data_IF_108929111245
#
_entry.id   IF_108929111245
#
_cell.length_a   1.000
_cell.length_b   1.000
_cell.length_c   1.000
_cell.angle_alpha   90.00
_cell.angle_beta   90.00
_cell.angle_gamma   90.00
#
_symmetry.space_group_name_H-M   'P 1'
#
loop_
_entity.id
_entity.type
_entity.pdbx_description
1 polymer ?
#
# COMPACT_ATOMS: atom_id res chain seq x y z
N UNK A 1 -21.53 1.05 -5.54
CA UNK A 1 -22.38 -0.22 -6.45
C UNK A 1 -23.72 0.31 -6.44
N UNK A 2 -24.14 -0.20 -7.85
CA UNK A 2 -25.52 0.07 -7.87
C UNK A 2 -26.76 -0.73 -7.03
N UNK A 3 -27.35 -0.50 -6.28
CA UNK A 3 -28.01 -1.07 -5.11
C UNK A 3 -29.57 -1.83 -6.06
N UNK A 4 -29.65 -1.68 -6.92
CA UNK A 4 -30.59 -2.59 -7.95
C UNK A 4 -30.12 -3.91 -8.31
N UNK A 5 -28.80 -3.89 -8.03
CA UNK A 5 -28.24 -4.97 -8.91
C UNK A 5 -27.51 -5.83 -7.32
N UNK A 6 -27.07 -5.03 -6.67
CA UNK A 6 -26.27 -5.37 -5.24
C UNK A 6 -26.80 -5.52 -3.76
N UNK A 7 -26.94 -6.31 -3.22
CA UNK A 7 -27.36 -6.14 -1.76
C UNK A 7 -25.89 -6.19 -1.06
N UNK A 8 -25.52 -5.48 -0.37
CA UNK A 8 -24.09 -5.28 0.27
C UNK A 8 -24.12 -6.05 2.10
N UNK A 9 -23.83 -6.75 2.09
CA UNK A 9 -23.45 -7.17 3.43
C UNK A 9 -22.03 -7.11 4.05
N UNK A 10 -21.98 -5.82 5.27
CA UNK A 10 -20.30 -6.22 5.77
C UNK A 10 -20.45 -6.94 7.05
N UNK A 11 -19.50 -7.77 6.83
CA UNK A 11 -19.09 -8.77 7.70
C UNK A 11 -18.18 -7.85 8.76
N UNK A 12 -18.37 -7.15 10.27
CA UNK A 12 -17.38 -6.49 10.83
C UNK A 12 -16.98 -7.69 11.85
N UNK A 13 -15.16 -7.36 11.73
CA UNK A 13 -14.42 -8.81 12.35
C UNK A 13 -14.05 -7.81 13.89
N UNK A 14 -14.24 -6.28 13.17
CA UNK A 14 -13.49 -5.49 14.44
C UNK A 14 -13.63 -5.63 16.21
N UNK A 15 -12.92 -5.61 17.13
CA UNK A 15 -13.41 -5.63 18.18
C UNK A 15 -13.09 -4.36 19.31
N UNK A 16 -12.91 -3.62 18.03
CA UNK A 16 -12.42 -2.11 18.86
C UNK A 16 -13.22 -1.27 18.00
N UNK A 17 -15.23 -0.91 17.67
CA UNK A 17 -15.76 -0.05 16.93
C UNK A 17 -15.24 1.18 16.96
N UNK A 18 -15.52 1.96 15.97
CA UNK A 18 -14.94 3.64 16.10
C UNK A 18 -16.09 4.30 15.12
N UNK A 19 -15.69 5.45 14.78
CA UNK A 19 -16.10 6.56 14.18
C UNK A 19 -16.22 5.88 12.88
N UNK A 20 -15.60 5.52 12.16
CA UNK A 20 -14.95 4.81 10.54
C UNK A 20 -16.38 3.36 10.57
N UNK A 21 -16.39 3.20 12.15
CA UNK A 21 -16.80 1.39 12.20
C UNK A 21 -18.44 2.10 11.79
N UNK A 22 -18.55 2.95 12.17
CA UNK A 22 -19.92 3.77 12.15
C UNK A 22 -20.47 3.90 10.71
N UNK A 23 -19.69 4.95 10.22
CA UNK A 23 -19.60 5.03 8.73
C UNK A 23 -19.94 4.35 7.72
N UNK A 24 -19.16 2.82 8.12
CA UNK A 24 -19.24 1.69 7.05
C UNK A 24 -20.81 1.13 6.90
N UNK A 25 -21.34 0.96 8.58
CA UNK A 25 -22.39 0.42 9.15
C UNK A 25 -23.89 1.07 8.53
N UNK A 26 -23.61 2.02 8.74
CA UNK A 26 -24.21 3.51 7.65
C UNK A 26 -24.57 2.97 6.08
N UNK A 27 -23.54 2.80 5.22
CA UNK A 27 -23.57 2.28 4.31
C UNK A 27 -24.28 0.84 3.44
N UNK A 28 -23.73 -0.32 4.41
CA UNK A 28 -24.50 -1.24 4.28
C UNK A 28 -26.09 -1.32 3.94
N UNK A 29 -26.58 -2.65 3.61
CA UNK A 29 -27.69 -3.12 3.53
C UNK A 29 -28.05 -3.79 4.78
N UNK A 30 -27.04 -4.53 4.71
CA UNK A 30 -27.16 -5.62 6.52
C UNK A 30 -25.85 -5.80 6.80
N UNK A 31 -25.84 -6.06 8.25
CA UNK A 31 -24.92 -5.58 8.95
C UNK A 31 -24.17 -7.12 10.18
N UNK A 32 -23.38 -7.78 9.80
CA UNK A 32 -22.79 -8.76 10.63
C UNK A 32 -21.63 -8.51 11.33
N UNK A 33 -22.39 -8.66 12.78
CA UNK A 33 -21.64 -8.66 14.34
C UNK A 33 -20.45 -9.89 14.47
N UNK A 34 -19.32 -10.06 13.55
CA UNK A 34 -18.77 -11.55 13.42
C UNK A 34 -17.25 -11.17 14.55
N UNK A 35 -17.32 -10.10 14.86
CA UNK A 35 -15.77 -9.87 16.35
C UNK A 35 -15.55 -11.49 16.74
N UNK A 36 -16.97 -12.12 17.47
CA UNK A 36 -16.68 -13.04 18.43
C UNK A 36 -16.72 -14.25 17.81
N UNK A 37 -17.15 -14.33 16.81
CA UNK A 37 -17.44 -15.86 15.85
C UNK A 37 -16.20 -16.08 15.22
N UNK A 38 -15.90 -17.84 15.41
CA UNK A 38 -14.53 -18.53 15.35
C UNK A 38 -15.26 -19.62 14.43
N UNK A 39 -14.34 -20.41 13.68
CA UNK A 39 -14.30 -21.71 13.05
C UNK A 39 -15.94 -21.97 12.15
N UNK A 40 -16.47 -22.59 12.72
CA UNK A 40 -17.98 -22.96 12.24
C UNK A 40 -19.01 -22.52 12.80
N UNK A 41 -18.80 -21.54 13.80
CA UNK A 41 -19.79 -20.49 13.50
C UNK A 41 -19.79 -19.52 12.94
N UNK A 42 -18.88 -19.01 12.79
CA UNK A 42 -18.43 -17.84 11.65
C UNK A 42 -19.01 -17.90 10.11
N UNK A 43 -18.64 -19.67 9.80
CA UNK A 43 -19.07 -19.98 8.58
C UNK A 43 -20.17 -20.01 8.52
N UNK A 44 -21.03 -20.62 9.28
CA UNK A 44 -22.54 -20.75 9.37
C UNK A 44 -23.55 -19.52 9.58
N UNK A 45 -22.87 -18.58 10.26
CA UNK A 45 -23.50 -17.17 10.02
C UNK A 45 -23.35 -17.09 8.42
N UNK A 46 -22.32 -16.84 7.79
CA UNK A 46 -22.22 -16.30 6.81
C UNK A 46 -23.02 -17.38 5.39
N UNK A 47 -23.09 -18.65 5.51
CA UNK A 47 -23.75 -19.55 4.89
C UNK A 47 -25.28 -19.47 5.01
N UNK A 48 -25.77 -18.66 6.72
CA UNK A 48 -27.34 -18.26 6.34
C UNK A 48 -28.27 -17.43 6.53
N UNK A 49 -26.81 -17.07 5.61
CA UNK A 49 -27.21 -14.79 4.49
C UNK A 49 -27.24 -15.26 3.13
N UNK A 50 -27.23 -16.97 2.47
CA UNK A 50 -27.24 -16.92 1.34
C UNK A 50 -26.46 -16.10 0.56
N UNK A 51 -25.23 -15.75 0.15
CA UNK A 51 -24.46 -14.64 -0.23
C UNK A 51 -24.13 -15.38 -1.43
N UNK A 52 -24.31 -14.58 -2.57
CA UNK A 52 -23.69 -14.94 -3.90
C UNK A 52 -21.85 -15.35 -3.62
N UNK A 53 -22.03 -13.85 -2.70
CA UNK A 53 -19.79 -14.18 -2.93
C UNK A 53 -19.41 -13.66 -1.76
N UNK A 54 -18.59 -13.90 -1.64
CA UNK A 54 -17.67 -13.17 0.25
C UNK A 54 -16.56 -12.72 -0.72
N UNK A 55 -16.39 -11.48 -0.25
CA UNK A 55 -15.17 -10.77 -0.84
C UNK A 55 -14.06 -10.58 0.64
N UNK A 56 -13.04 -11.26 0.93
CA UNK A 56 -12.11 -11.19 1.90
C UNK A 56 -11.07 -9.80 2.00
N UNK A 57 -11.26 -8.79 2.49
CA UNK A 57 -10.60 -7.52 2.51
C UNK A 57 -9.62 -7.40 3.61
N UNK A 58 -8.74 -8.80 4.44
CA UNK A 58 -8.12 -8.71 5.20
C UNK A 58 -6.67 -9.09 5.01
N UNK A 59 -6.92 -10.18 3.90
CA UNK A 59 -5.63 -11.34 3.59
C UNK A 59 -4.97 -11.70 4.36
N UNK A 60 -3.70 -11.59 4.65
CA UNK A 60 -2.60 -12.40 5.91
C UNK A 60 -2.84 -10.87 6.82
N UNK A 61 -2.91 -10.03 7.51
CA UNK A 61 -2.96 -9.05 8.14
C UNK A 61 -3.84 -9.47 9.29
N UNK A 62 -3.35 -9.16 10.23
CA UNK A 62 -4.13 -9.11 12.07
C UNK A 62 -5.27 -9.41 12.05
N UNK A 63 -6.06 -10.60 12.51
CA UNK A 63 -7.17 -10.46 12.34
C UNK A 63 -8.34 -11.20 11.28
N UNK A 64 -7.31 -11.81 10.05
CA UNK A 64 -7.99 -11.77 9.03
C UNK A 64 -9.04 -13.80 9.37
N UNK A 65 -9.74 -13.92 8.41
CA UNK A 65 -10.58 -15.26 8.34
C UNK A 65 -10.53 -16.06 7.30
N UNK A 66 -9.01 -16.32 7.24
CA UNK A 66 -8.65 -16.93 5.81
C UNK A 66 -8.94 -18.57 6.36
N UNK A 67 -8.41 -18.69 7.65
CA UNK A 67 -8.99 -20.20 8.35
C UNK A 67 -10.42 -20.61 8.32
N UNK A 68 -11.20 -19.79 8.50
CA UNK A 68 -12.83 -19.96 8.35
C UNK A 68 -13.37 -19.82 6.91
N UNK A 69 -12.52 -19.13 5.94
CA UNK A 69 -12.57 -19.20 4.63
C UNK A 69 -12.29 -20.48 4.26
N UNK A 70 -11.52 -21.16 4.67
CA UNK A 70 -10.70 -22.32 3.78
C UNK A 70 -12.39 -23.45 3.98
N UNK A 71 -13.37 -23.16 5.35
CA UNK A 71 -14.42 -23.93 4.96
C UNK A 71 -15.36 -24.18 3.93
N UNK A 72 -15.21 -23.10 3.12
CA UNK A 72 -15.99 -22.64 1.85
C UNK A 72 -17.17 -21.93 2.86
N UNK A 73 -17.49 -20.59 2.95
CA UNK A 73 -18.60 -20.17 4.13
C UNK A 73 -19.54 -19.60 2.31
N UNK A 74 -19.38 -19.30 1.14
CA UNK A 74 -20.04 -19.04 0.53
C UNK A 74 -19.93 -19.50 -1.09
N UNK A 75 -20.66 -19.61 -1.94
CA UNK A 75 -20.12 -20.47 -3.28
C UNK A 75 -19.26 -19.70 -4.35
N UNK A 76 -19.00 -18.30 -4.34
CA UNK A 76 -17.90 -17.52 -4.77
C UNK A 76 -17.22 -17.15 -3.70
N UNK A 77 -15.86 -17.10 -3.34
CA UNK A 77 -14.85 -16.64 -2.69
C UNK A 77 -14.00 -15.71 -3.47
N UNK A 78 -13.62 -14.46 -2.86
CA UNK A 78 -12.82 -13.62 -3.58
C UNK A 78 -11.89 -12.57 -2.20
N UNK A 79 -10.32 -12.65 -2.96
CA UNK A 79 -9.67 -11.47 -2.14
C UNK A 79 -9.28 -10.11 -2.73
N UNK A 80 -10.14 -9.35 -2.37
CA UNK A 80 -9.02 -8.07 -2.92
C UNK A 80 -8.34 -6.73 -1.63
N UNK A 81 -7.52 -5.88 -1.74
CA UNK A 81 -7.03 -4.90 -0.90
C UNK A 81 -5.94 -5.43 -0.09
N UNK A 82 -6.48 -6.16 0.73
CA UNK A 82 -5.70 -7.05 2.21
C UNK A 82 -4.44 -7.14 2.52
N UNK A 83 -4.10 -7.96 1.70
CA UNK A 83 -2.32 -8.24 1.27
C UNK A 83 -2.51 -8.51 -0.57
N UNK A 84 -1.00 -8.01 -1.18
CA UNK A 84 -0.61 -7.94 -2.60
C UNK A 84 -0.07 -9.39 -2.64
N UNK A 85 -0.38 -9.78 -2.74
CA UNK A 85 -0.58 -11.71 -3.10
C UNK A 85 -1.28 -12.76 -2.34
N UNK A 86 -1.14 -14.04 -2.83
CA UNK A 86 -2.02 -15.30 -3.36
C UNK A 86 -2.55 -15.73 -1.46
N UNK A 87 -3.73 -15.72 -1.15
CA UNK A 87 -3.84 -16.14 0.10
C UNK A 87 -3.46 -18.02 0.62
N UNK A 88 -3.10 -18.37 -0.69
CA UNK A 88 -2.59 -20.14 -0.46
C UNK A 88 -4.23 -20.69 -0.69
N UNK A 89 -5.54 -20.63 -0.21
CA UNK A 89 -6.47 -21.52 0.50
C UNK A 89 -6.79 -21.80 -1.98
N UNK A 90 -7.27 -22.57 -1.42
CA UNK A 90 -7.69 -23.62 -2.72
C UNK A 90 -9.53 -23.10 -3.07
N UNK A 91 -9.84 -22.66 -1.64
CA UNK A 91 -11.06 -22.49 -1.31
C UNK A 91 -11.10 -20.66 -2.02
N UNK A 92 -10.48 -20.12 -2.25
CA UNK A 92 -10.30 -18.68 -2.70
C UNK A 92 -10.16 -19.25 -4.02
N UNK A 93 -11.81 -18.61 -4.60
CA UNK A 93 -11.49 -18.40 -6.49
C UNK A 93 -11.36 -17.34 -6.94
N UNK A 94 -11.31 -16.27 -6.86
CA UNK A 94 -10.60 -15.07 -7.36
C UNK A 94 -10.01 -14.39 -6.39
N UNK A 95 -8.65 -13.62 -7.20
CA UNK A 95 -8.36 -12.40 -6.53
C UNK A 95 -8.57 -11.38 -7.77
N UNK A 96 -8.94 -10.45 -7.68
CA UNK A 96 -8.95 -8.99 -7.92
C UNK A 96 -7.61 -8.47 -7.58
N UNK A 97 -6.95 -7.92 -8.81
CA UNK A 97 -5.66 -7.31 -8.86
C UNK A 97 -5.68 -6.24 -9.87
N UNK A 98 -4.20 -5.55 -10.48
CA UNK A 98 -4.04 -5.61 -11.96
C UNK A 98 -2.98 -5.84 -12.22
N UNK A 99 -2.78 -5.19 -13.21
CA UNK A 99 -1.19 -5.61 -14.72
C UNK A 99 -0.11 -5.28 -14.40
N UNK A 100 -0.11 -3.72 -13.20
CA UNK A 100 0.81 -3.66 -12.95
C UNK A 100 1.72 -4.76 -11.87
N UNK A 101 0.89 -5.14 -11.07
CA UNK A 101 1.22 -5.48 -9.60
C UNK A 101 1.21 -7.17 -9.73
N UNK A 102 0.38 -7.51 -10.59
CA UNK A 102 0.41 -8.92 -11.59
C UNK A 102 0.34 -8.82 -13.09
N UNK A 103 1.45 -8.86 -13.63
CA UNK A 103 1.60 -8.58 -15.11
C UNK A 103 1.09 -10.15 -15.29
N UNK A 104 0.58 -9.96 -16.51
CA UNK A 104 0.32 -11.32 -17.57
C UNK A 104 1.23 -12.36 -18.01
N UNK A 105 1.11 -13.46 -17.78
CA UNK A 105 2.47 -14.71 -18.14
C UNK A 105 3.21 -14.50 -17.05
N UNK A 106 3.34 -14.02 -16.07
CA UNK A 106 4.58 -13.77 -14.94
C UNK A 106 4.24 -14.10 -13.62
N UNK A 107 3.08 -13.64 -13.20
CA UNK A 107 2.61 -14.26 -11.58
C UNK A 107 1.62 -15.32 -11.24
N UNK A 108 0.80 -15.99 -12.18
CA UNK A 108 0.05 -16.68 -12.65
C UNK A 108 0.16 -17.97 -11.83
N UNK A 109 1.03 -18.57 -11.51
CA UNK A 109 1.46 -19.27 -10.77
C UNK A 109 2.29 -19.43 -9.30
N UNK A 110 2.09 -17.62 -9.27
CA UNK A 110 2.73 -17.96 -7.41
C UNK A 110 1.09 -17.06 -6.88
N UNK A 111 -0.01 -17.72 -7.59
CA UNK A 111 -1.26 -17.49 -6.91
C UNK A 111 -2.13 -19.18 -6.81
N UNK A 112 -3.33 -19.35 -5.87
CA UNK A 112 -4.08 -20.03 -6.02
C UNK A 112 -5.41 -19.71 -6.44
N UNK A 113 -5.76 -18.75 -6.34
CA UNK A 113 -6.88 -17.65 -7.23
C UNK A 113 -6.90 -17.86 -8.07
N UNK A 114 -7.68 -17.36 -9.23
CA UNK A 114 -7.86 -16.89 -10.79
C UNK A 114 -7.87 -15.20 -10.38
N UNK A 115 -7.08 -15.00 -10.82
CA UNK A 115 -6.64 -13.69 -10.84
C UNK A 115 -7.50 -12.59 -12.01
N UNK A 116 -8.32 -11.76 -11.47
CA UNK A 116 -8.88 -10.63 -12.49
C UNK A 116 -8.54 -9.61 -11.84
N UNK A 117 -7.71 -8.95 -13.06
CA UNK A 117 -6.72 -7.70 -13.30
C UNK A 117 -7.89 -7.12 -13.84
N UNK A 118 -7.59 -5.58 -12.87
CA UNK A 118 -8.67 -4.55 -13.15
C UNK A 118 -7.91 -2.96 -13.64
N UNK A 119 -8.16 -2.74 -14.90
CA UNK A 119 -7.66 -1.47 -15.43
C UNK A 119 -7.77 -0.26 -14.94
N UNK A 120 -8.60 -0.10 -14.06
CA UNK A 120 -9.11 0.75 -13.06
C UNK A 120 -7.72 0.88 -11.80
N UNK A 121 -6.84 -0.24 -11.42
CA UNK A 121 -5.89 -1.22 -10.39
C UNK A 121 -6.69 -1.63 -9.56
N UNK A 122 -5.87 -2.80 -8.46
CA UNK A 122 -6.34 -3.83 -7.71
C UNK A 122 -6.68 -3.12 -6.32
N UNK A 123 -6.93 -1.89 -6.75
CA UNK A 123 -6.89 -1.25 -5.30
C UNK A 123 -7.16 0.63 -5.84
N UNK A 124 -8.14 0.87 -4.34
CA UNK A 124 -8.15 2.52 -5.05
C UNK A 124 -7.59 3.32 -3.21
N UNK A 125 -7.53 4.25 -3.50
CA UNK A 125 -6.83 5.43 -2.30
C UNK A 125 -8.08 6.74 -2.31
N UNK A 126 -8.48 6.31 -0.90
CA UNK A 126 -9.04 7.90 0.16
C UNK A 126 -8.25 8.38 0.43
N UNK A 127 -8.06 9.80 0.13
CA UNK A 127 -6.97 10.91 1.61
C UNK A 127 -7.69 10.91 2.76
N UNK A 128 -7.30 10.84 3.97
CA UNK A 128 -8.39 11.56 4.80
C UNK A 128 -8.62 13.08 4.62
N UNK A 129 -9.80 13.25 4.92
CA UNK A 129 -10.27 14.91 4.51
C UNK A 129 -8.77 16.11 5.08
N UNK A 130 -8.49 15.92 6.30
CA UNK A 130 -7.53 16.69 6.99
C UNK A 130 -6.14 16.80 6.71
N UNK A 131 -5.78 15.96 5.47
CA UNK A 131 -4.40 16.05 5.44
C UNK A 131 -4.03 17.51 4.95
N UNK A 132 -2.57 18.10 5.29
CA UNK A 132 -2.21 19.24 5.09
C UNK A 132 -2.08 19.38 3.62
N UNK A 133 -1.78 20.72 3.13
CA UNK A 133 -1.42 20.87 1.94
C UNK A 133 0.14 20.92 1.53
N UNK A 134 0.72 20.96 0.36
CA UNK A 134 1.60 20.50 -0.05
C UNK A 134 2.70 21.50 0.08
N UNK A 135 3.69 21.36 0.57
CA UNK A 135 4.72 22.00 1.05
C UNK A 135 5.83 21.96 0.47
N UNK A 136 6.42 22.99 -0.10
CA UNK A 136 7.92 23.96 -1.06
C UNK A 136 8.87 22.42 -0.73
N UNK A 137 9.69 22.03 -1.71
CA UNK A 137 10.72 21.05 -1.74
C UNK A 137 11.93 21.64 -0.35
N UNK A 138 12.02 20.48 0.96
CA UNK A 138 12.47 21.31 1.89
C UNK A 138 14.25 21.23 1.41
N UNK A 139 14.97 20.73 0.60
CA UNK A 139 15.91 20.95 0.23
C UNK A 139 16.57 22.01 -0.29
N UNK A 140 15.21 23.14 -0.36
CA UNK A 140 15.97 24.69 -0.84
C UNK A 140 16.25 25.12 0.05
N UNK A 141 15.89 25.05 1.19
CA UNK A 141 15.73 25.76 2.73
C UNK A 141 17.26 25.00 3.48
N UNK A 142 17.37 23.60 3.00
CA UNK A 142 18.09 22.84 4.06
C UNK A 142 19.24 22.55 3.33
N UNK A 143 19.34 22.36 2.19
CA UNK A 143 20.53 22.66 1.85
C UNK A 143 20.81 21.37 1.62
N UNK A 144 20.33 20.36 1.70
CA UNK A 144 20.81 18.60 1.75
C UNK A 144 19.37 18.28 1.65
N UNK A 145 19.64 16.74 0.97
CA UNK A 145 18.55 16.23 0.90
C UNK A 145 17.79 15.31 2.15
N UNK A 146 16.91 15.27 2.34
CA UNK A 146 16.04 14.18 3.27
C UNK A 146 15.50 12.89 3.08
N UNK A 147 16.17 11.95 2.85
CA UNK A 147 15.09 11.11 2.62
C UNK A 147 14.45 10.68 3.72
N UNK A 148 13.57 9.63 3.77
CA UNK A 148 12.14 9.24 4.68
C UNK A 148 11.91 8.20 4.42
N UNK A 149 11.40 7.08 5.71
CA UNK A 149 10.55 5.71 5.50
C UNK A 149 9.41 6.31 6.37
N UNK A 150 8.28 6.25 5.94
CA UNK A 150 7.29 5.74 6.79
C UNK A 150 6.66 4.55 7.24
N UNK A 151 7.67 3.76 6.18
CA UNK A 151 7.16 2.01 6.12
C UNK A 151 7.36 1.33 7.81
N UNK A 152 6.15 0.40 7.72
CA UNK A 152 6.53 -0.48 9.48
C UNK A 152 8.44 -1.20 9.41
N UNK A 153 8.68 -0.48 10.27
CA UNK A 153 10.08 -1.32 10.40
C UNK A 153 10.07 -2.87 10.22
N UNK A 154 9.13 -3.53 10.74
CA UNK A 154 9.44 -4.80 10.52
C UNK A 154 9.71 -5.01 8.73
N UNK A 155 9.61 -4.27 8.00
CA UNK A 155 9.76 -4.30 6.43
C UNK A 155 11.44 -3.86 6.00
N UNK A 156 11.96 -3.62 7.23
CA UNK A 156 13.33 -2.78 7.01
C UNK A 156 14.30 -4.78 7.14
N UNK A 157 14.32 -5.30 6.25
CA UNK A 157 15.66 -6.26 5.84
C UNK A 157 17.00 -5.75 5.64
N UNK A 158 17.60 -6.68 6.41
CA UNK A 158 19.15 -6.27 6.02
C UNK A 158 19.28 -6.10 4.91
N UNK A 159 19.00 -6.36 3.50
CA UNK A 159 18.83 -5.67 2.25
C UNK A 159 18.21 -4.48 1.70
N UNK A 160 17.40 -3.48 2.76
CA UNK A 160 16.85 -2.67 2.64
C UNK A 160 18.17 -1.21 3.21
N UNK A 161 18.53 -2.10 4.17
CA UNK A 161 20.10 -1.41 5.28
C UNK A 161 21.03 -1.38 4.25
N UNK A 162 21.25 -2.61 3.65
CA UNK A 162 22.47 -1.72 2.87
C UNK A 162 22.54 -1.16 1.56
N UNK A 163 21.37 -1.21 0.87
CA UNK A 163 20.67 -0.09 -0.27
C UNK A 163 20.50 0.97 0.21
N UNK A 164 19.97 1.82 1.65
CA UNK A 164 19.85 2.86 2.59
C UNK A 164 21.01 3.17 2.54
N UNK A 165 21.67 2.49 3.04
CA UNK A 165 23.44 2.82 3.43
C UNK A 165 24.36 3.33 2.08
N UNK A 166 23.86 2.30 0.66
CA UNK A 166 24.30 2.92 -0.25
C UNK A 166 24.24 4.26 -0.59
N UNK A 167 22.96 4.31 -1.05
CA UNK A 167 22.03 5.40 -0.51
C UNK A 167 22.93 6.81 -0.27
N UNK A 168 22.64 6.94 1.21
CA UNK A 168 23.22 7.98 1.85
C UNK A 168 24.86 8.19 1.63
N UNK A 169 25.33 6.69 1.64
CA UNK A 169 26.77 7.26 0.73
C UNK A 169 27.13 7.63 -0.64
N UNK A 170 26.12 7.69 -1.41
CA UNK A 170 26.12 8.15 -2.84
C UNK A 170 25.85 9.60 -3.06
N UNK A 171 24.79 10.04 -1.91
CA UNK A 171 24.55 11.60 -1.52
C UNK A 171 25.36 11.99 -0.24
N UNK A 172 26.01 12.75 -0.74
CA UNK A 172 26.31 13.16 0.56
C UNK A 172 26.14 14.85 1.70
N UNK A 173 25.76 14.16 2.66
CA UNK A 173 25.54 15.22 3.49
C UNK A 173 23.91 15.19 3.63
N UNK A 174 23.22 14.20 2.70
CA UNK A 174 21.84 13.73 2.70
C UNK A 174 21.55 13.08 4.36
N UNK A 175 20.00 12.99 4.77
CA UNK A 175 19.70 12.54 5.83
C UNK A 175 18.74 11.70 6.03
N UNK A 176 18.54 10.76 6.49
CA UNK A 176 17.35 9.62 6.95
C UNK A 176 16.40 9.97 7.84
N UNK A 177 15.52 10.09 7.64
CA UNK A 177 14.19 10.23 8.51
C UNK A 177 13.65 9.17 8.60
N UNK A 178 13.22 8.63 10.01
CA UNK A 178 12.23 6.58 10.13
C UNK A 178 11.40 7.30 10.72
N UNK A 179 10.46 6.79 10.57
CA UNK A 179 9.19 6.57 11.41
C UNK A 179 8.62 5.39 12.15
N UNK A 180 8.83 5.15 13.34
CA UNK A 180 8.04 3.85 13.78
C UNK A 180 8.83 3.59 14.97
N UNK A 181 8.71 1.95 15.58
CA UNK A 181 9.59 1.52 16.35
C UNK A 181 10.98 0.44 16.11
N UNK A 182 11.97 0.10 17.06
CA UNK A 182 12.94 -0.17 16.83
C UNK A 182 14.03 0.51 16.85
N UNK A 183 13.97 1.87 16.78
CA UNK A 183 15.25 2.76 16.16
C UNK A 183 16.25 2.41 16.44
N UNK A 184 16.99 1.64 17.69
CA UNK A 184 18.44 1.04 18.12
C UNK A 184 18.70 0.45 17.47
N UNK A 185 18.06 -0.66 16.95
CA UNK A 185 18.69 -1.71 16.12
C UNK A 185 19.08 -1.24 15.19
N UNK A 186 17.86 -0.36 14.44
CA UNK A 186 17.85 -0.01 12.97
C UNK A 186 19.07 0.93 12.95
N UNK A 187 19.63 1.85 13.77
CA UNK A 187 20.25 2.68 14.07
C UNK A 187 22.09 2.12 14.09
N UNK A 188 21.98 1.43 14.99
CA UNK A 188 23.38 0.46 14.77
C UNK A 188 23.86 -1.01 13.72
N UNK A 189 22.41 -0.72 13.18
CA UNK A 189 22.63 -1.76 11.72
C UNK A 189 23.18 -0.43 10.56
N UNK A 190 22.72 0.66 10.76
CA UNK A 190 22.79 1.40 9.56
C UNK A 190 24.45 1.99 9.97
N UNK A 191 24.71 2.50 11.45
CA UNK A 191 25.57 3.10 11.81
C UNK A 191 27.17 1.93 11.22
N UNK A 192 26.61 0.67 11.56
CA UNK A 192 27.97 -0.66 10.66
C UNK A 192 27.92 -0.76 9.60
N UNK A 193 27.06 0.30 8.71
CA UNK A 193 27.17 0.57 7.45
C UNK A 193 28.25 1.47 6.93
N UNK A 194 28.50 2.06 7.74
CA UNK A 194 29.22 3.27 8.03
C UNK A 194 28.45 4.51 7.35
N UNK A 195 27.03 4.47 8.29
CA UNK A 195 26.31 5.76 7.88
C UNK A 195 26.64 6.67 9.48
N UNK A 196 27.03 8.26 9.49
CA UNK A 196 27.42 8.53 10.91
C UNK A 196 25.60 8.59 11.10
N UNK A 197 25.47 8.94 12.14
CA UNK A 197 24.63 8.56 13.66
C UNK A 197 23.71 10.31 13.45
N UNK A 198 24.57 11.02 13.55
CA UNK A 198 24.62 12.55 13.31
C UNK A 198 23.20 12.89 11.76
N UNK A 199 22.97 12.28 10.98
CA UNK A 199 22.33 11.69 9.35
C UNK A 199 21.14 11.09 10.24
N UNK A 200 21.07 10.77 11.04
CA UNK A 200 19.52 9.69 11.17
C UNK A 200 18.94 10.31 11.97
N UNK A 201 17.81 10.34 11.50
CA UNK A 201 16.55 11.18 12.57
C UNK A 201 15.30 9.89 12.83
N UNK A 202 15.11 9.91 13.66
CA UNK A 202 13.85 8.86 14.38
C UNK A 202 13.03 9.51 15.24
N UNK A 203 11.42 9.78 14.41
CA UNK A 203 10.02 10.27 14.79
C UNK A 203 9.14 9.38 15.49
N UNK A 204 9.60 8.34 16.38
CA UNK A 204 8.30 8.04 17.27
C UNK A 204 6.96 7.46 15.77
N UNK A 205 5.97 7.21 16.54
CA UNK A 205 4.71 6.98 15.69
C UNK A 205 3.78 8.44 16.29
N UNK A 206 4.14 9.70 15.28
CA UNK A 206 2.49 10.72 15.45
C UNK A 206 1.60 10.05 14.95
N UNK A 207 0.24 10.97 15.33
CA UNK A 207 -0.83 10.13 15.01
C UNK A 207 -1.28 11.55 14.04
N UNK A 208 -2.76 11.11 13.25
CA UNK A 208 -2.98 11.80 12.54
C UNK A 208 -2.66 13.27 12.09
N UNK A 209 -2.92 14.46 12.02
CA UNK A 209 -1.83 15.28 11.32
C UNK A 209 -0.52 15.54 11.86
N UNK A 210 -0.10 15.25 12.58
CA UNK A 210 0.89 15.35 13.12
C UNK A 210 2.01 14.16 11.95
N UNK A 211 1.02 13.19 12.00
CA UNK A 211 2.18 12.39 10.98
C UNK A 211 2.07 12.58 9.92
N UNK A 212 0.80 12.97 9.16
CA UNK A 212 1.20 13.58 7.63
C UNK A 212 2.51 14.78 7.52
N UNK A 213 1.86 15.92 8.39
CA UNK A 213 3.12 16.91 8.50
C UNK A 213 4.46 16.52 8.41
N UNK A 214 5.04 15.21 9.12
CA UNK A 214 6.32 14.82 8.82
C UNK A 214 6.91 14.66 7.32
N UNK A 215 5.95 14.36 6.30
CA UNK A 215 5.88 14.39 4.82
C UNK A 215 6.65 15.60 4.45
N UNK A 216 6.00 16.91 4.97
CA UNK A 216 7.08 18.01 4.38
C UNK A 216 9.02 18.34 4.89
N UNK A 217 9.18 17.45 5.54
CA UNK A 217 10.37 17.53 6.30
C UNK A 217 10.99 16.76 5.11
N UNK A 218 10.51 15.76 4.50
CA UNK A 218 11.11 14.30 3.10
C UNK A 218 10.93 15.44 1.95
N UNK A 219 12.26 15.08 1.43
CA UNK A 219 12.18 15.15 -0.43
C UNK A 219 11.88 14.26 -0.75
N UNK A 220 12.46 12.99 -0.79
CA UNK A 220 12.24 11.64 -1.06
C UNK A 220 12.08 10.78 -0.47
N UNK A 221 11.12 9.55 -0.44
CA UNK A 221 10.74 8.64 0.46
C UNK A 221 11.71 7.38 -0.16
N UNK A 222 12.19 6.18 0.82
CA UNK A 222 12.47 5.41 0.12
C UNK A 222 11.21 3.84 0.79
N UNK A 223 11.64 3.12 -0.50
CA UNK A 223 10.74 2.00 -0.57
C UNK A 223 11.05 0.87 0.17
N UNK A 224 10.23 0.14 0.89
CA UNK A 224 11.04 -1.44 1.57
C UNK A 224 11.01 -2.24 0.38
N UNK A 225 11.63 -3.32 0.29
CA UNK A 225 11.38 -4.62 -0.27
C UNK A 225 11.91 -5.81 0.65
N UNK A 226 11.20 -7.12 0.19
CA UNK A 226 10.51 -7.33 -0.78
C UNK A 226 9.07 -7.14 -0.65
N UNK A 227 8.74 -6.58 0.27
CA UNK A 227 7.57 -5.75 0.62
C UNK A 227 7.29 -4.46 0.55
N UNK A 228 6.60 -3.68 -0.68
CA UNK A 228 6.34 -2.66 -0.73
C UNK A 228 5.94 -1.84 0.60
N UNK A 229 5.73 -0.24 0.54
CA UNK A 229 4.58 0.46 1.20
C UNK A 229 3.53 0.75 0.33
N UNK A 230 2.24 0.52 0.50
CA UNK A 230 0.86 0.84 -0.29
C UNK A 230 0.23 1.78 0.17
N UNK A 231 -0.57 1.94 1.31
CA UNK A 231 -1.10 3.33 2.17
C UNK A 231 -0.15 4.16 2.39
N UNK A 232 1.36 3.89 2.69
CA UNK A 232 2.32 4.96 3.40
C UNK A 232 2.65 5.49 1.79
N UNK A 233 3.24 4.94 0.57
CA UNK A 233 3.49 5.62 -0.25
C UNK A 233 2.22 6.31 -1.14
N UNK A 234 0.41 6.30 -1.19
CA UNK A 234 -0.26 6.91 -1.59
C UNK A 234 0.09 8.12 -0.70
N UNK A 235 0.35 8.32 0.76
CA UNK A 235 0.21 9.43 1.96
C UNK A 235 1.38 9.77 1.21
N UNK A 236 2.38 9.47 1.35
CA UNK A 236 3.99 10.05 0.59
C UNK A 236 3.41 11.13 -0.64
N UNK A 237 2.99 10.38 -1.92
CA UNK A 237 2.44 10.94 -3.11
C UNK A 237 1.27 12.02 -3.04
N UNK A 238 0.61 12.11 -1.65
CA UNK A 238 -0.43 12.80 -1.46
C UNK A 238 0.28 14.17 -1.16
N UNK A 239 0.99 14.22 -0.16
CA UNK A 239 2.00 15.06 0.16
C UNK A 239 2.96 15.43 0.02
N UNK A 240 3.03 15.08 -1.43
CA UNK A 240 3.80 15.64 -2.66
C UNK A 240 5.77 15.25 -2.51
N UNK A 241 5.48 13.99 -2.17
CA UNK A 241 6.84 13.15 -1.62
C UNK A 241 7.07 11.79 -2.41
N UNK A 242 7.85 11.98 -3.46
CA UNK A 242 8.28 10.71 -4.65
C UNK A 242 8.47 10.22 -3.78
N UNK A 243 8.58 8.48 -3.81
CA UNK A 243 9.10 7.43 -3.26
C UNK A 243 9.94 6.70 -4.74
N UNK A 244 11.20 6.18 -4.00
CA UNK A 244 12.06 5.87 -4.78
C UNK A 244 11.55 4.42 -4.43
N UNK A 245 11.62 3.25 -5.16
CA UNK A 245 10.91 1.79 -5.43
C UNK A 245 12.02 1.04 -6.19
N UNK A 246 11.81 -0.16 -5.81
CA UNK A 246 11.99 -0.93 -7.54
C UNK A 246 11.30 -2.60 -7.53
N UNK A 247 10.89 -3.05 -8.44
CA UNK A 247 10.12 -3.97 -8.83
C UNK A 247 10.84 -5.04 -8.60
N UNK A 248 10.37 -6.43 -8.30
CA UNK A 248 10.61 -7.71 -8.21
C UNK A 248 9.72 -8.32 -8.83
N UNK A 249 9.64 -9.46 -9.56
CA UNK A 249 8.79 -10.75 -9.32
C UNK A 249 7.33 -10.62 -9.05
N UNK A 250 7.74 -10.87 -7.07
CA UNK A 250 6.34 -11.27 -6.76
C UNK A 250 5.43 -10.11 -6.32
N UNK A 251 4.23 -9.80 -6.64
CA UNK A 251 3.29 -8.58 -6.33
C UNK A 251 3.10 -8.14 -5.29
N UNK A 252 3.60 -8.04 -4.26
CA UNK A 252 4.19 -7.57 -3.17
C UNK A 252 5.60 -6.40 -3.17
N UNK A 253 6.10 -6.72 -3.98
CA UNK A 253 7.05 -6.05 -4.51
C UNK A 253 7.43 -5.35 -5.34
N UNK A 254 5.63 -5.28 -6.22
CA UNK A 254 5.56 -4.68 -7.22
C UNK A 254 4.33 -3.45 -6.95
N UNK A 255 4.08 -3.21 -6.22
CA UNK A 255 3.03 -2.06 -4.92
C UNK A 255 3.69 -0.70 -5.57
N UNK A 256 4.88 -0.41 -5.51
CA UNK A 256 5.76 0.79 -5.70
C UNK A 256 5.55 0.84 -7.13
N UNK A 257 6.05 0.16 -8.12
CA UNK A 257 5.63 0.10 -9.44
C UNK A 257 4.29 0.59 -9.98
N UNK A 258 3.20 -0.10 -9.44
CA UNK A 258 1.86 0.17 -9.78
C UNK A 258 1.65 1.56 -9.36
N UNK A 259 1.90 1.94 -8.12
CA UNK A 259 1.66 3.15 -7.74
C UNK A 259 2.47 4.85 -8.64
N UNK A 260 3.49 4.45 -9.32
CA UNK A 260 4.11 5.16 -9.85
C UNK A 260 3.86 5.57 -11.69
N UNK A 261 3.07 4.27 -11.35
CA UNK A 261 2.86 3.99 -13.02
C UNK A 261 1.70 4.42 -13.21
N UNK A 262 0.45 4.58 -12.08
CA UNK A 262 -0.48 5.16 -11.60
C UNK A 262 -0.41 6.96 -11.65
N UNK A 263 0.56 7.04 -11.02
CA UNK A 263 0.84 8.91 -10.87
C UNK A 263 1.70 9.39 -12.54
N UNK A 264 1.96 8.06 -13.42
CA UNK A 264 2.76 8.69 -14.52
C UNK A 264 4.65 9.41 -14.23
N UNK A 265 4.73 8.49 -13.37
CA UNK A 265 6.40 8.83 -12.75
C UNK A 265 7.26 7.79 -12.74
N UNK A 266 7.21 6.86 -13.45
CA UNK A 266 7.86 5.47 -13.58
C UNK A 266 9.67 5.13 -13.71
N UNK A 267 9.81 6.56 -14.87
CA UNK A 267 11.08 6.53 -14.70
C UNK A 267 11.86 7.85 -13.79
N UNK A 268 11.25 7.93 -13.20
CA UNK A 268 11.53 9.22 -12.09
C UNK A 268 11.40 8.34 -10.78
N UNK A 269 11.01 7.31 -10.68
CA UNK A 269 10.65 6.94 -9.05
C UNK A 269 10.81 5.13 -8.73
N UNK A 270 10.85 4.76 -10.08
CA UNK A 270 11.41 3.03 -10.22
C UNK A 270 12.85 2.85 -10.72
N UNK A 271 13.68 2.60 -9.97
CA UNK A 271 15.10 2.33 -10.38
C UNK A 271 14.91 0.37 -11.17
N UNK A 272 15.44 0.56 -12.32
CA UNK A 272 15.29 -0.62 -13.01
C UNK A 272 15.85 -1.88 -11.98
N UNK A 273 17.10 -1.49 -11.66
CA UNK A 273 17.18 -2.88 -10.51
C UNK A 273 17.50 -2.60 -8.89
N UNK A 274 17.89 -3.45 -8.19
CA UNK A 274 17.72 -2.88 -6.63
C UNK A 274 19.77 -2.36 -6.48
N UNK A 275 20.45 -2.58 -7.28
CA UNK A 275 21.53 -1.92 -7.47
C UNK A 275 21.81 -0.88 -8.14
N UNK A 276 20.82 -0.48 -8.75
CA UNK A 276 20.79 1.19 -9.03
C UNK A 276 19.83 1.98 -8.84
N UNK A 277 19.22 1.77 -7.85
CA UNK A 277 18.46 2.45 -6.60
C UNK A 277 19.33 3.82 -6.13
N UNK A 278 20.72 3.84 -6.06
CA UNK A 278 21.95 4.44 -5.22
C UNK A 278 21.45 5.93 -6.25
N UNK A 279 22.01 5.18 -7.53
CA UNK A 279 22.31 6.11 -8.95
C UNK A 279 20.73 6.62 -9.11
N UNK A 280 19.62 6.20 -8.93
CA UNK A 280 18.67 7.07 -9.57
C UNK A 280 17.90 7.85 -8.32
N UNK A 281 18.58 7.44 -6.69
CA UNK A 281 18.56 8.57 -5.41
C UNK A 281 19.37 9.86 -6.05
N UNK A 282 21.09 9.54 -6.51
CA UNK A 282 21.69 10.56 -6.66
C UNK A 282 21.33 11.46 -7.67
N UNK A 283 20.70 10.70 -8.87
CA UNK A 283 20.03 11.94 -9.95
C UNK A 283 18.93 12.37 -9.27
N UNK A 284 18.00 12.18 -8.48
CA UNK A 284 17.22 12.64 -8.43
C UNK A 284 17.58 14.18 -7.45
N UNK A 285 18.45 14.04 -6.36
CA UNK A 285 19.40 15.06 -5.28
C UNK A 285 19.77 16.33 -6.50
N UNK A 286 20.84 15.27 -7.42
CA UNK A 286 21.12 16.56 -8.06
C UNK A 286 20.53 17.51 -9.11
N UNK A 287 18.84 17.11 -9.22
CA UNK A 287 18.23 18.27 -9.78
C UNK A 287 16.97 18.43 -8.95
N UNK A 288 17.48 19.40 -8.31
CA UNK A 288 16.32 19.74 -7.25
C UNK A 288 15.24 21.00 -7.92
N UNK A 289 15.43 21.34 -8.99
CA UNK A 289 14.31 21.69 -10.00
C UNK A 289 13.52 20.94 -10.42
N UNK A 290 13.57 19.75 -11.11
CA UNK A 290 12.92 18.42 -11.41
C UNK A 290 12.20 17.86 -10.53
N UNK A 291 12.98 17.97 -9.15
CA UNK A 291 12.49 17.08 -7.93
C UNK A 291 11.24 17.95 -7.69
N UNK A 292 11.38 19.20 -7.45
CA UNK A 292 10.23 20.24 -6.67
C UNK A 292 9.20 20.20 -8.01
N UNK A 293 9.01 20.14 -9.77
CA UNK A 293 8.12 20.03 -10.00
C UNK A 293 7.91 18.86 -9.90
N UNK A 294 7.81 17.59 -10.22
CA UNK A 294 7.77 16.26 -9.31
C UNK A 294 6.64 16.34 -8.12
N UNK A 295 7.32 17.33 -6.95
CA UNK A 295 6.90 16.91 -5.92
C UNK A 295 5.16 18.09 -6.00
N UNK A 296 5.39 19.30 -6.92
CA UNK A 296 3.96 19.87 -7.18
C UNK A 296 3.16 19.33 -7.33
N UNK A 297 3.57 18.25 -8.24
CA UNK A 297 2.23 17.91 -9.57
C UNK A 297 1.86 16.51 -9.03
N UNK A 298 2.22 15.97 -7.66
CA UNK A 298 1.87 14.87 -7.38
C UNK A 298 0.98 14.58 -6.63
N UNK A 299 -0.06 15.44 -5.56
CA UNK A 299 -1.08 15.50 -5.01
C UNK A 299 -2.42 15.07 -6.11
N UNK A 300 -2.38 16.47 -7.67
CA UNK A 300 -3.18 16.48 -8.68
C UNK A 300 -2.78 15.00 -9.35
N UNK A 301 -1.54 14.74 -9.82
CA UNK A 301 -1.68 13.26 -10.13
C UNK A 301 -1.87 11.89 -9.54
N UNK A 302 -1.99 12.26 -8.14
CA UNK A 302 -2.78 11.26 -7.25
C UNK A 302 -4.35 11.43 -7.09
N UNK A 303 -4.60 12.08 -7.58
CA UNK A 303 -6.45 12.67 -7.65
C UNK A 303 -6.71 11.81 -9.15
N UNK A 304 -6.32 12.14 -9.94
CA UNK A 304 -6.43 11.45 -11.23
C UNK A 304 -6.14 9.97 -11.47
N UNK A 305 -5.09 9.92 -10.41
CA UNK A 305 -5.00 8.18 -10.83
C UNK A 305 -5.01 7.46 -9.27
N UNK A 306 -4.94 7.64 -8.71
CA UNK A 306 -5.12 6.68 -7.29
C UNK A 306 -6.91 7.15 -6.93
N UNK A 307 -7.27 7.96 -7.18
CA UNK A 307 -8.83 8.52 -6.11
C UNK A 307 -10.10 8.62 -7.20
N UNK A 308 -9.71 7.65 -8.15
CA UNK A 308 -10.69 6.98 -9.44
C UNK A 308 -11.53 6.41 -8.90
N UNK A 309 -12.73 6.96 -8.35
CA UNK A 309 -13.38 5.87 -7.59
C UNK A 309 -14.74 5.48 -8.51
N UNK A 310 -15.68 5.99 -9.10
CA UNK A 310 -15.83 6.00 -10.14
C UNK A 310 -16.10 4.81 -11.46
N UNK A 311 -14.52 4.57 -12.52
CA UNK A 311 -14.23 3.74 -12.93
C UNK A 311 -14.01 2.25 -12.33
N UNK A 312 -13.37 2.66 -11.06
CA UNK A 312 -12.99 1.59 -10.15
C UNK A 312 -14.00 0.40 -9.54
N UNK A 313 -15.37 1.44 -9.15
CA UNK A 313 -16.45 0.70 -8.85
C UNK A 313 -17.49 -0.17 -10.07
N UNK A 314 -17.49 0.46 -11.49
CA UNK A 314 -17.77 0.02 -12.12
C UNK A 314 -17.14 -0.92 -12.54
N UNK A 315 -16.28 -1.43 -12.92
CA UNK A 315 -15.07 -2.24 -13.45
C UNK A 315 -15.59 -3.77 -12.18
N UNK A 316 -14.94 -3.28 -11.21
CA UNK A 316 -15.27 -4.53 -9.88
C UNK A 316 -16.84 -5.05 -9.70
N UNK A 317 -17.65 -3.99 -10.09
CA UNK A 317 -19.03 -4.74 -10.15
C UNK A 317 -19.14 -5.19 -11.51
N UNK A 318 -19.01 -4.98 -12.75
CA UNK A 318 -18.80 -6.24 -13.81
C UNK A 318 -17.96 -7.54 -13.49
N UNK A 319 -17.25 -7.63 -12.85
CA UNK A 319 -16.30 -8.49 -12.80
C UNK A 319 -16.80 -9.46 -11.58
N UNK A 320 -17.37 -8.82 -10.82
CA UNK A 320 -18.11 -9.60 -9.58
C UNK A 320 -19.64 -10.72 -10.13
N UNK A 321 -20.33 -9.63 -10.99
CA UNK A 321 -21.71 -10.35 -11.67
C UNK A 321 -21.29 -11.16 -12.72
N UNK A 322 -20.09 -11.13 -13.27
CA UNK A 322 -19.58 -12.13 -14.55
C UNK A 322 -18.80 -12.97 -13.70
N UNK A 323 -18.78 -13.49 -12.37
CA UNK A 323 -18.05 -14.48 -11.81
C UNK A 323 -19.09 -15.47 -11.18
N UNK A 324 -19.88 -14.42 -10.43
CA UNK A 324 -21.09 -14.93 -10.09
C UNK A 324 -22.04 -15.75 -11.01
N UNK A 325 -22.19 -15.83 -12.29
CA UNK A 325 -22.52 -16.70 -13.46
C UNK A 325 -22.35 -17.03 -13.87
N UNK A 326 -21.14 -17.58 -13.50
CA UNK A 326 -20.30 -18.96 -13.56
C UNK A 326 -20.84 -20.70 -13.34
#
# INVERSE_FOLDING_TARGET
MDRSQFEIVLIDTCTAPDEVTAEFRAMADDWVSAANLHGDAFCDELRSRNLDIVCDLSGHTQGNRLTELAARCAPVQATLIGAMQTTGLSEMDIRFTDHWTDPIGTTETLHTEQLVRLNAGGWIFEPPPDMPDVQPLPAFKNGFITFGSFNNTAKITPCVLDSWSEILGQVPKSRLLLNGFHFRTIRDELVKRGVDEDRLEFIGRPAGQAYYAQHHRVDIALDTFPFNGLTVTCFAAWMGVPTLSHAEIRPASRVGYAIASRLGIVEAMIAPSKADLATQAMKLADDLEALSDIRASLRRRAKEGLVAHQPWVDEISQSIIASCTR
#
